data_IF_785881891805
#
_entry.id   IF_785881891805
#
_cell.length_a   1.000
_cell.length_b   1.000
_cell.length_c   1.000
_cell.angle_alpha   90.00
_cell.angle_beta   90.00
_cell.angle_gamma   90.00
#
_symmetry.space_group_name_H-M   'P 1'
#
loop_
_entity.id
_entity.type
_entity.pdbx_description
1 polymer ?
#
# COMPACT_ATOMS: atom_id res chain seq x y z
N UNK A 1 -12.50 -3.71 -2.33
CA UNK A 1 -12.10 -3.22 -0.93
C UNK A 1 -13.22 -2.67 -0.11
N UNK A 2 -14.29 -1.63 -0.61
CA UNK A 2 -15.39 -1.69 0.09
C UNK A 2 -16.08 -2.49 1.32
N UNK A 3 -15.94 -3.79 0.56
CA UNK A 3 -16.47 -4.68 0.99
C UNK A 3 -15.60 -5.54 2.24
N UNK A 4 -14.14 -5.32 1.88
CA UNK A 4 -13.50 -5.83 2.74
C UNK A 4 -13.40 -4.59 4.05
N UNK A 5 -13.61 -3.30 3.84
CA UNK A 5 -13.68 -2.08 5.13
C UNK A 5 -14.99 -2.47 5.52
N UNK A 6 -16.21 -3.04 5.69
CA UNK A 6 -17.35 -3.46 5.92
C UNK A 6 -17.28 -4.88 6.48
N UNK A 7 -16.05 -5.36 6.32
CA UNK A 7 -16.19 -6.19 6.98
C UNK A 7 -17.01 -7.68 6.40
N UNK A 8 -17.14 -7.53 5.06
CA UNK A 8 -17.78 -8.64 4.25
C UNK A 8 -16.89 -9.59 3.30
N UNK A 9 -15.18 -10.37 4.10
CA UNK A 9 -14.60 -10.79 3.47
C UNK A 9 -14.20 -11.97 2.28
N UNK A 10 -16.05 -12.58 2.35
CA UNK A 10 -16.40 -13.34 0.87
C UNK A 10 -16.49 -12.81 -0.03
N UNK A 11 -18.39 -11.70 -0.01
CA UNK A 11 -18.18 -10.62 -1.08
C UNK A 11 -17.22 -10.25 -1.52
N UNK A 12 -15.96 -9.57 -0.68
CA UNK A 12 -14.44 -9.58 -1.09
C UNK A 12 -14.21 -10.30 -1.65
N UNK A 13 -14.15 -11.41 -1.89
CA UNK A 13 -13.14 -12.24 -2.66
C UNK A 13 -13.90 -12.71 -4.11
N UNK A 14 -15.26 -12.96 -4.15
CA UNK A 14 -15.85 -12.86 -5.01
C UNK A 14 -15.50 -11.28 -6.24
N UNK A 15 -16.02 -10.77 -6.19
CA UNK A 15 -15.75 -9.37 -6.16
C UNK A 15 -13.94 -9.40 -7.47
N UNK A 16 -13.17 -9.91 -6.41
CA UNK A 16 -11.72 -9.45 -6.52
C UNK A 16 -11.39 -10.85 -7.66
N UNK A 17 -11.38 -11.94 -7.19
CA UNK A 17 -11.34 -13.03 -7.94
C UNK A 17 -11.75 -12.70 -9.98
N UNK A 18 -13.35 -12.09 -9.95
CA UNK A 18 -13.63 -11.77 -10.95
C UNK A 18 -12.69 -10.26 -11.46
N UNK A 19 -12.71 -9.52 -10.97
CA UNK A 19 -11.89 -7.94 -11.42
C UNK A 19 -10.22 -8.57 -11.71
N UNK A 20 -9.97 -9.87 -11.13
CA UNK A 20 -8.63 -10.38 -11.82
C UNK A 20 -8.62 -10.47 -13.14
N UNK A 21 -9.35 -11.64 -13.38
CA UNK A 21 -9.95 -12.46 -14.56
C UNK A 21 -10.12 -10.83 -15.49
N UNK A 22 -10.86 -10.20 -15.43
CA UNK A 22 -10.99 -9.07 -16.35
C UNK A 22 -9.77 -8.47 -16.53
N UNK A 23 -9.29 -8.08 -15.60
CA UNK A 23 -7.84 -7.44 -15.60
C UNK A 23 -6.76 -7.93 -16.34
N UNK A 24 -6.33 -9.40 -16.25
CA UNK A 24 -5.66 -10.09 -16.90
C UNK A 24 -6.12 -10.10 -18.23
N UNK A 25 -7.14 -10.94 -18.89
CA UNK A 25 -7.58 -10.73 -20.00
C UNK A 25 -7.35 -9.77 -21.36
N UNK A 26 -7.54 -8.59 -20.66
CA UNK A 26 -7.48 -7.18 -20.55
C UNK A 26 -6.30 -6.75 -20.96
N UNK A 27 -5.41 -7.32 -20.02
CA UNK A 27 -3.80 -7.09 -20.33
C UNK A 27 -3.91 -5.54 -19.37
N UNK A 28 -4.95 -4.87 -19.14
CA UNK A 28 -4.54 -3.87 -18.10
C UNK A 28 -4.04 -4.19 -17.00
N UNK A 29 -2.34 -3.84 -17.11
CA UNK A 29 -1.40 -4.06 -16.08
C UNK A 29 -1.90 -2.64 -15.13
N UNK A 30 -2.16 -1.50 -15.01
CA UNK A 30 -2.56 -0.68 -14.01
C UNK A 30 -3.84 -1.19 -13.04
N UNK A 31 -4.81 -1.40 -13.59
CA UNK A 31 -6.05 -2.31 -13.03
C UNK A 31 -5.89 -3.59 -12.10
N UNK A 32 -4.59 -4.08 -13.21
CA UNK A 32 -4.04 -5.32 -12.36
C UNK A 32 -3.29 -5.42 -11.03
N UNK A 33 -2.95 -4.10 -10.87
CA UNK A 33 -1.70 -3.65 -9.99
C UNK A 33 -2.86 -3.32 -8.82
N UNK A 34 -4.04 -2.85 -9.03
CA UNK A 34 -5.45 -2.42 -7.97
C UNK A 34 -5.97 -3.53 -7.79
N UNK A 35 -6.11 -4.09 -8.12
CA UNK A 35 -6.78 -5.47 -8.41
C UNK A 35 -6.35 -6.26 -7.30
N UNK A 36 -4.54 -6.71 -7.59
CA UNK A 36 -3.87 -6.80 -6.84
C UNK A 36 -3.68 -6.49 -5.43
N UNK A 37 -3.50 -5.08 -5.21
CA UNK A 37 -4.20 -4.32 -3.53
C UNK A 37 -4.59 -5.17 -2.78
N UNK A 38 -6.64 -5.55 -3.51
CA UNK A 38 -7.55 -5.97 -2.82
C UNK A 38 -7.08 -7.56 -2.63
N UNK A 39 -6.64 -7.87 -3.42
CA UNK A 39 -6.07 -9.34 -3.16
C UNK A 39 -5.06 -9.87 -1.69
N UNK A 40 -3.98 -8.87 -2.02
CA UNK A 40 -2.76 -8.90 -0.71
C UNK A 40 -3.54 -8.54 0.40
N UNK A 41 -4.55 -7.90 0.19
CA UNK A 41 -5.48 -7.33 1.60
C UNK A 41 -5.99 -8.40 2.23
N UNK A 42 -7.10 -8.73 1.22
CA UNK A 42 -8.26 -9.98 1.54
C UNK A 42 -7.80 -11.19 2.29
N UNK A 43 -6.26 -11.77 1.62
CA UNK A 43 -5.58 -12.54 1.46
C UNK A 43 -4.87 -12.64 2.81
N UNK A 44 -3.97 -11.44 3.27
CA UNK A 44 -3.70 -10.72 4.69
C UNK A 44 -4.86 -11.10 5.98
N UNK A 45 -6.05 -10.66 5.43
CA UNK A 45 -7.17 -10.02 6.82
C UNK A 45 -7.46 -11.84 7.04
N UNK A 46 -7.01 -13.14 5.74
CA UNK A 46 -7.37 -14.61 6.16
C UNK A 46 -6.24 -15.09 7.10
N UNK A 47 -5.28 -14.45 7.16
CA UNK A 47 -3.94 -14.83 8.02
C UNK A 47 -2.81 -15.46 7.15
N UNK A 48 -2.98 -15.06 5.38
CA UNK A 48 -1.88 -15.65 4.91
C UNK A 48 -0.76 -14.54 4.53
N UNK A 49 0.25 -14.26 5.45
CA UNK A 49 0.86 -13.12 4.91
C UNK A 49 2.11 -13.82 3.79
N UNK A 50 2.29 -14.31 3.76
CA UNK A 50 3.56 -15.06 2.14
C UNK A 50 2.57 -14.58 1.38
N UNK A 51 1.02 -15.41 1.27
CA UNK A 51 0.49 -15.16 0.10
C UNK A 51 0.15 -13.69 -0.37
N UNK A 52 -0.12 -12.73 0.52
CA UNK A 52 -0.42 -11.19 0.59
C UNK A 52 0.85 -10.58 0.07
N UNK A 53 1.85 -11.00 0.61
CA UNK A 53 3.10 -10.64 -0.28
C UNK A 53 3.60 -11.01 -2.00
N UNK A 54 2.70 -12.52 -1.85
CA UNK A 54 3.05 -13.02 -3.58
C UNK A 54 1.91 -12.14 -4.41
N UNK A 55 0.87 -11.57 -3.75
CA UNK A 55 -0.06 -10.72 -4.42
C UNK A 55 0.43 -9.41 -4.93
N UNK A 56 1.24 -9.03 -4.23
CA UNK A 56 2.07 -7.45 -4.48
C UNK A 56 2.93 -7.41 -5.42
N UNK A 57 3.95 -8.33 -5.62
CA UNK A 57 5.14 -9.16 -6.46
C UNK A 57 3.76 -9.02 -7.56
N UNK A 58 3.00 -9.85 -7.60
CA UNK A 58 2.22 -10.40 -8.98
C UNK A 58 1.61 -9.36 -9.33
N UNK A 59 1.18 -8.06 -8.92
CA UNK A 59 0.73 -6.79 -9.40
C UNK A 59 1.53 -5.88 -10.05
N UNK A 60 2.86 -6.06 -9.55
CA UNK A 60 3.96 -4.81 -9.42
C UNK A 60 5.32 -5.60 -10.77
N UNK A 61 5.01 -6.99 -11.07
CA UNK A 61 5.30 -7.52 -12.26
C UNK A 61 5.19 -7.56 -13.71
N UNK A 62 3.85 -6.80 -14.02
CA UNK A 62 3.62 -6.63 -15.30
C UNK A 62 3.78 -5.13 -15.56
N UNK A 63 5.09 -4.63 -14.75
CA UNK A 63 5.23 -3.36 -14.84
C UNK A 63 4.35 -2.05 -15.17
N UNK A 64 3.19 -1.32 -14.25
CA UNK A 64 2.50 -0.75 -14.85
C UNK A 64 2.78 0.47 -15.10
N UNK A 65 2.34 1.30 -15.78
CA UNK A 65 2.80 2.50 -16.59
C UNK A 65 2.16 3.91 -15.25
N UNK A 66 1.49 3.85 -15.10
CA UNK A 66 0.59 4.49 -13.76
C UNK A 66 1.27 4.56 -12.70
N UNK A 67 1.84 5.59 -12.12
CA UNK A 67 2.64 5.68 -11.12
C UNK A 67 1.56 5.13 -10.00
N UNK A 68 0.66 6.02 -10.02
CA UNK A 68 -0.71 5.63 -9.20
C UNK A 68 -1.11 4.48 -8.58
N UNK A 69 -1.14 3.29 -9.17
CA UNK A 69 -1.65 2.10 -8.92
C UNK A 69 -0.52 1.34 -8.17
N UNK A 70 0.52 2.03 -8.58
CA UNK A 70 1.85 0.92 -8.18
C UNK A 70 2.27 1.73 -6.85
N UNK A 71 2.17 2.91 -6.67
CA UNK A 71 2.57 3.47 -5.41
C UNK A 71 1.37 3.06 -3.90
N UNK A 72 0.15 2.79 -4.44
CA UNK A 72 -1.22 2.21 -3.69
C UNK A 72 -0.78 0.69 -3.57
N UNK A 73 -0.30 0.32 -4.26
CA UNK A 73 0.07 -0.94 -4.15
C UNK A 73 1.55 -1.41 -2.56
N UNK A 74 1.89 -0.70 -3.14
CA UNK A 74 3.43 -0.81 -2.48
C UNK A 74 3.14 -0.53 -1.10
N UNK A 75 2.40 0.83 -0.96
CA UNK A 75 1.61 1.24 0.34
C UNK A 75 1.02 0.48 1.33
N UNK A 76 0.50 -0.41 0.62
CA UNK A 76 -0.40 -1.80 0.84
C UNK A 76 0.47 -2.85 1.40
N UNK A 77 1.55 -3.08 0.30
CA UNK A 77 2.63 -4.09 0.82
C UNK A 77 3.25 -3.72 1.80
N UNK A 78 3.71 -2.42 2.14
CA UNK A 78 4.47 -2.32 3.47
C UNK A 78 3.74 -2.45 4.91
N UNK A 79 2.27 -2.08 4.84
CA UNK A 79 1.23 -2.67 5.77
C UNK A 79 1.76 -4.02 6.32
N UNK A 80 1.17 -4.29 5.02
CA UNK A 80 1.27 -6.02 4.78
C UNK A 80 2.54 -6.85 5.28
N UNK A 81 3.23 -6.49 4.60
CA UNK A 81 4.93 -7.13 5.52
C UNK A 81 5.77 -6.67 6.85
N UNK A 82 4.90 -5.32 7.31
CA UNK A 82 5.76 -4.61 8.64
C UNK A 82 5.69 -5.90 9.29
N UNK A 83 4.91 -6.23 9.99
CA UNK A 83 5.34 -7.81 11.01
C UNK A 83 5.74 -8.87 10.66
N UNK A 84 5.71 -9.38 9.17
CA UNK A 84 6.16 -10.74 8.91
C UNK A 84 7.65 -10.38 8.09
N UNK A 85 7.76 -9.42 7.94
CA UNK A 85 8.83 -9.32 6.70
C UNK A 85 9.49 -7.80 6.60
N UNK A 86 9.76 -7.71 7.68
CA UNK A 86 10.66 -6.10 8.00
C UNK A 86 11.46 -5.76 7.03
N UNK A 87 12.64 -6.53 6.80
CA UNK A 87 13.48 -5.96 5.88
C UNK A 87 12.37 -6.14 4.75
N UNK A 88 11.62 -6.69 3.90
CA UNK A 88 10.38 -6.18 2.74
C UNK A 88 9.65 -4.91 2.58
N UNK A 89 9.21 -4.92 3.86
CA UNK A 89 8.80 -3.91 4.48
C UNK A 89 9.29 -2.43 4.14
N UNK A 90 10.95 -2.71 4.57
CA UNK A 90 11.73 -1.20 4.27
C UNK A 90 11.84 -0.95 2.72
N UNK A 91 12.25 -2.39 2.11
CA UNK A 91 12.58 -2.31 0.63
C UNK A 91 11.43 -1.21 -0.16
N UNK A 92 10.59 -2.13 0.18
CA UNK A 92 8.95 -1.73 -0.31
C UNK A 92 8.66 0.27 0.49
N UNK A 93 9.18 0.76 1.80
CA UNK A 93 9.31 1.82 1.73
C UNK A 93 10.05 2.90 0.95
N UNK A 94 11.43 2.21 0.91
CA UNK A 94 11.82 2.71 -0.06
C UNK A 94 11.45 3.32 -1.34
N UNK A 95 11.69 2.26 -2.07
CA UNK A 95 10.74 1.99 -4.04
C UNK A 95 9.48 2.82 -3.46
N UNK A 96 7.95 3.04 -2.77
CA UNK A 96 7.39 4.13 -2.25
C UNK A 96 7.79 5.21 -2.61
N UNK A 97 9.13 5.57 -1.99
CA UNK A 97 9.33 6.88 -1.64
C UNK A 97 9.90 7.48 -3.34
N UNK A 98 10.96 6.60 -3.00
CA UNK A 98 11.53 7.13 -4.62
C UNK A 98 10.26 6.89 -5.87
N UNK A 99 9.67 6.46 -5.80
CA UNK A 99 8.43 6.14 -7.36
C UNK A 99 7.36 7.52 -6.89
N UNK A 100 7.23 7.62 -5.65
CA UNK A 100 6.71 8.90 -5.34
C UNK A 100 6.96 10.18 -5.44
N UNK A 101 8.05 10.01 -5.11
CA UNK A 101 8.70 11.74 -5.46
C UNK A 101 8.82 11.81 -6.85
N UNK A 102 9.06 10.84 -7.64
CA UNK A 102 9.66 10.85 -9.29
C UNK A 102 8.04 11.58 -9.52
N UNK A 103 7.19 11.06 -9.21
CA UNK A 103 5.60 11.36 -9.52
C UNK A 103 5.03 12.70 -8.98
N UNK A 104 5.46 12.99 -8.66
CA UNK A 104 4.63 14.40 -7.55
C UNK A 104 3.92 13.43 -6.84
N UNK A 105 3.34 12.83 -6.25
CA UNK A 105 2.40 11.54 -5.27
C UNK A 105 2.61 12.43 -4.05
N UNK A 106 2.76 13.73 -3.46
CA UNK A 106 2.49 14.23 -2.52
C UNK A 106 2.38 13.15 -1.08
N UNK A 107 1.37 12.62 -1.23
CA UNK A 107 0.80 12.00 0.17
C UNK A 107 1.17 10.56 0.06
N UNK A 108 2.24 9.96 -1.06
CA UNK A 108 2.32 8.75 -1.06
C UNK A 108 4.05 8.80 -0.51
N UNK A 109 4.71 10.59 -0.79
CA UNK A 109 6.10 10.69 -0.21
C UNK A 109 6.07 10.13 1.54
N UNK A 110 4.83 11.14 1.87
CA UNK A 110 4.63 11.14 3.17
C UNK A 110 4.24 9.31 3.83
N UNK A 111 2.89 9.12 3.29
CA UNK A 111 3.25 7.32 3.73
C UNK A 111 4.26 6.56 3.75
N UNK A 112 5.28 6.82 2.68
CA UNK A 112 6.45 6.38 2.60
C UNK A 112 7.36 6.53 3.88
N UNK A 113 7.41 7.55 4.55
CA UNK A 113 7.90 7.87 5.87
C UNK A 113 7.17 7.64 7.06
N UNK A 114 5.68 7.83 7.11
CA UNK A 114 5.01 6.91 7.94
C UNK A 114 5.46 5.63 8.01
N UNK A 115 6.03 4.67 7.16
CA UNK A 115 6.12 3.45 6.76
C UNK A 115 7.96 3.53 7.39
N UNK A 116 8.74 4.08 7.15
CA UNK A 116 10.17 4.28 8.04
C UNK A 116 10.27 4.64 9.50
N UNK A 117 8.79 5.42 9.97
CA UNK A 117 9.22 5.57 11.23
C UNK A 117 9.10 4.30 11.88
N UNK A 118 7.80 3.49 11.24
CA UNK A 118 7.36 2.36 11.62
C UNK A 118 7.97 1.47 12.01
N UNK A 119 9.35 1.38 10.82
CA UNK A 119 10.21 0.55 10.78
C UNK A 119 11.38 0.83 11.92
N UNK A 120 11.39 2.07 12.77
CA UNK A 120 12.00 2.56 13.66
C UNK A 120 13.15 3.97 12.84
N UNK A 121 12.95 4.66 12.00
CA UNK A 121 13.59 5.94 12.05
C UNK A 121 13.06 6.73 12.57
N UNK A 122 13.81 7.23 13.66
CA UNK A 122 12.93 8.33 14.66
C UNK A 122 13.00 9.36 13.78
N UNK A 123 13.26 9.63 13.19
CA UNK A 123 13.24 11.68 12.54
C UNK A 123 11.69 10.92 11.38
N UNK A 124 11.93 10.00 10.71
CA UNK A 124 10.71 10.15 9.46
C UNK A 124 9.51 10.77 10.12
N UNK A 125 8.98 10.39 11.12
CA UNK A 125 7.48 11.18 11.79
C UNK A 125 7.26 12.52 11.68
N UNK A 126 8.83 13.37 12.12
CA UNK A 126 8.95 14.79 12.17
C UNK A 126 8.77 15.29 10.62
N UNK A 127 9.64 14.66 9.73
CA UNK A 127 9.71 15.29 8.41
C UNK A 127 8.23 14.54 7.51
N UNK A 128 7.46 13.70 7.88
CA UNK A 128 6.02 13.41 7.72
C UNK A 128 5.36 14.36 7.63
N UNK A 129 5.15 14.96 9.00
CA UNK A 129 3.96 15.88 9.51
C UNK A 129 4.27 17.70 8.76
N UNK A 130 5.50 17.65 8.86
CA UNK A 130 5.91 18.79 7.81
C UNK A 130 5.97 19.00 6.53
N UNK A 131 5.78 17.95 5.78
CA UNK A 131 5.67 17.79 4.49
C UNK A 131 3.73 17.87 4.47
N UNK A 132 3.29 17.19 5.26
CA UNK A 132 1.39 17.32 5.15
C UNK A 132 1.36 18.73 5.69
N UNK A 133 1.44 19.87 5.84
CA UNK A 133 1.32 20.91 6.54
C UNK A 133 0.25 21.58 5.24
N UNK A 134 0.64 21.60 3.96
CA UNK A 134 -0.31 21.83 3.19
C UNK A 134 -1.16 21.25 2.50
N UNK A 135 -1.71 19.90 3.14
CA UNK A 135 -2.26 18.86 2.15
C UNK A 135 -3.32 18.08 3.30
N UNK A 136 -4.94 18.80 2.63
CA UNK A 136 -5.88 18.84 3.28
C UNK A 136 -6.64 17.50 3.04
N UNK A 137 -6.13 16.21 3.72
CA UNK A 137 -6.62 15.21 3.74
C UNK A 137 -6.44 14.72 5.49
N UNK A 138 -7.86 14.42 5.76
CA UNK A 138 -8.17 14.18 7.33
C UNK A 138 -7.50 12.89 7.58
N UNK A 139 -7.73 12.10 6.53
CA UNK A 139 -7.48 10.36 6.69
C UNK A 139 -5.60 10.27 7.17
N UNK A 140 -4.81 11.40 6.32
CA UNK A 140 -3.73 11.17 6.41
C UNK A 140 -2.94 11.93 7.53
N UNK A 141 -3.76 13.20 8.14
CA UNK A 141 -2.98 13.65 9.42
C UNK A 141 -3.71 12.69 10.77
N UNK A 142 -4.70 12.02 10.30
CA UNK A 142 -5.09 10.67 11.83
C UNK A 142 -4.22 9.89 11.35
N UNK A 143 -3.64 9.56 9.81
CA UNK A 143 -2.43 8.57 10.20
C UNK A 143 -1.35 8.70 10.71
N UNK A 144 -0.99 10.30 10.65
CA UNK A 144 0.44 10.67 11.07
C UNK A 144 0.27 10.59 12.72
N UNK A 145 -1.03 11.18 13.64
CA UNK A 145 -1.07 11.63 14.70
C UNK A 145 -1.08 9.98 15.21
N UNK A 146 -1.87 8.82 14.77
CA UNK A 146 -1.55 7.38 15.28
C UNK A 146 -0.02 7.06 15.25
N UNK A 147 0.61 7.21 14.40
CA UNK A 147 1.43 6.72 13.92
C UNK A 147 3.24 7.61 14.89
N UNK A 148 2.77 8.77 15.09
CA UNK A 148 3.66 9.68 16.54
C UNK A 148 3.20 9.14 17.82
N UNK A 149 2.68 8.73 18.08
CA UNK A 149 1.59 8.05 19.41
C UNK A 149 2.32 6.91 19.89
N UNK A 150 2.81 5.72 18.78
CA UNK A 150 3.25 5.04 18.99
C UNK A 150 5.01 4.56 18.71
N UNK A 151 5.71 5.93 17.98
CA UNK A 151 7.39 6.01 18.30
C UNK A 151 7.18 6.83 19.36
#
# INVERSE_FOLDING_TARGET
EAALDCGEPDTAGELLEHAWVLATEARDHCWMATVARGLARLTATRGDQPGAVRWVEEGLRPEPWYLWPCANLLDAGCDIAMSAFPELADRWADELSGLAARGGLREHVIRAQVHRARLGDPHAIESARHAATDIENPALHALLDRTGALS
#
